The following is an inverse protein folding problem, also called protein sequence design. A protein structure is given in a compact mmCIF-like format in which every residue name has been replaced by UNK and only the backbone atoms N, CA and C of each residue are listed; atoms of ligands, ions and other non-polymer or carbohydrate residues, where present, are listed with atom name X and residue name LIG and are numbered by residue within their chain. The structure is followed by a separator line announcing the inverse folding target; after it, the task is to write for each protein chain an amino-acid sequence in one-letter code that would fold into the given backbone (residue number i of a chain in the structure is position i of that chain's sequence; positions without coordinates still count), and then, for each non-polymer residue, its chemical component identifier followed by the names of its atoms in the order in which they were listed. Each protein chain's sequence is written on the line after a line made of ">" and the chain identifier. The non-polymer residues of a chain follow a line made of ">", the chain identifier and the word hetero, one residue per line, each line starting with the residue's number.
data_IF_040397954723
#
_entry.id   IF_040397954723
#
_cell.length_a   1.000
_cell.length_b   1.000
_cell.length_c   1.000
_cell.angle_alpha   90.00
_cell.angle_beta   90.00
_cell.angle_gamma   90.00
#
_symmetry.space_group_name_H-M   'P 1'
#
loop_
_entity.id
_entity.type
_entity.pdbx_description
1 polymer ?
#
# COMPACT_ATOMS: atom_id res chain seq x y z
N UNK A 1 -38.34 -12.92 9.12
CA UNK A 1 -37.34 -13.46 7.93
C UNK A 1 -36.30 -12.64 8.95
N UNK A 2 -35.01 -12.96 8.93
CA UNK A 2 -34.18 -12.54 9.63
C UNK A 2 -33.26 -11.76 8.38
N UNK A 3 -33.18 -10.60 8.60
CA UNK A 3 -32.21 -9.05 7.42
C UNK A 3 -31.21 -9.54 7.98
N UNK A 4 -30.37 -10.48 7.24
CA UNK A 4 -28.66 -10.42 7.57
C UNK A 4 -27.98 -8.94 7.50
N UNK A 5 -27.54 -8.31 8.46
CA UNK A 5 -26.89 -6.90 8.17
C UNK A 5 -26.10 -7.00 7.93
N UNK A 6 -25.01 -7.65 7.02
CA UNK A 6 -24.05 -7.26 5.90
C UNK A 6 -24.60 -7.14 4.49
N UNK A 7 -24.48 -5.76 4.02
CA UNK A 7 -24.60 -5.82 2.73
C UNK A 7 -23.75 -6.54 2.17
N UNK A 8 -24.00 -6.38 0.80
CA UNK A 8 -22.58 -6.90 -0.40
C UNK A 8 -21.50 -6.91 -0.07
N UNK A 9 -20.46 -8.00 0.08
CA UNK A 9 -19.22 -7.81 0.35
C UNK A 9 -18.48 -6.67 -0.64
N UNK A 10 -17.91 -5.99 -0.69
CA UNK A 10 -17.09 -5.29 -1.81
C UNK A 10 -16.04 -6.02 -2.25
N UNK A 11 -16.32 -6.72 -3.47
CA UNK A 11 -15.57 -7.24 -4.76
C UNK A 11 -14.35 -6.21 -4.82
N UNK A 12 -13.52 -5.88 -3.86
CA UNK A 12 -12.09 -5.37 -3.93
C UNK A 12 -11.13 -5.97 -4.83
N UNK A 13 -11.31 -5.92 -6.10
CA UNK A 13 -10.41 -7.17 -7.16
C UNK A 13 -9.33 -6.43 -7.23
N UNK A 14 -8.00 -6.68 -6.73
CA UNK A 14 -6.58 -6.37 -6.88
C UNK A 14 -6.47 -6.08 -8.28
N UNK A 15 -5.67 -5.12 -8.70
CA UNK A 15 -5.41 -4.31 -9.77
C UNK A 15 -3.97 -4.80 -9.87
N UNK A 16 -3.84 -5.37 -10.77
CA UNK A 16 -2.03 -5.76 -11.12
C UNK A 16 -1.84 -3.93 -12.36
N UNK A 17 -0.18 -3.90 -11.46
CA UNK A 17 0.18 -2.80 -11.88
C UNK A 17 1.80 -3.55 -12.10
N UNK A 18 2.46 -3.40 -13.64
CA UNK A 18 3.76 -3.76 -13.95
C UNK A 18 4.51 -2.51 -13.83
N UNK A 19 6.03 -2.18 -12.93
CA UNK A 19 6.56 -1.18 -12.82
C UNK A 19 8.13 -1.78 -13.32
N UNK A 20 8.79 -0.86 -13.90
CA UNK A 20 10.04 -0.92 -13.83
C UNK A 20 10.81 0.00 -13.05
N UNK A 21 11.68 -0.88 -12.24
CA UNK A 21 12.49 0.29 -11.16
C UNK A 21 13.67 0.31 -11.50
N UNK A 22 14.56 1.53 -11.36
CA UNK A 22 16.31 1.26 -11.31
C UNK A 22 16.46 0.11 -10.60
N UNK A 23 17.73 -0.65 -10.87
CA UNK A 23 18.21 -1.10 -10.21
C UNK A 23 18.97 -0.54 -8.91
N UNK A 24 19.39 0.22 -8.84
CA UNK A 24 19.92 0.78 -7.36
C UNK A 24 18.83 0.77 -6.43
N UNK A 25 17.56 1.45 -6.84
CA UNK A 25 15.99 2.14 -5.99
C UNK A 25 16.03 0.11 -5.53
N UNK A 26 15.63 -0.62 -6.12
CA UNK A 26 15.37 -2.16 -5.74
C UNK A 26 16.64 -2.68 -4.74
N UNK A 27 17.67 -2.13 -5.14
CA UNK A 27 18.60 -2.95 -3.87
C UNK A 27 18.15 -1.82 -1.90
N UNK A 28 17.90 -0.81 -2.67
CA UNK A 28 17.60 -0.06 -1.44
C UNK A 28 16.64 -0.60 -0.76
N UNK A 29 15.38 -0.68 -1.56
CA UNK A 29 14.14 -1.27 -0.98
C UNK A 29 14.59 -2.97 -0.53
N UNK A 30 15.10 -3.31 -0.92
CA UNK A 30 15.64 -4.98 -0.62
C UNK A 30 16.40 -4.72 0.93
N UNK A 31 16.97 -4.23 0.98
CA UNK A 31 17.56 -3.83 2.81
C UNK A 31 17.06 -3.36 3.56
N UNK A 32 16.35 -1.94 3.00
CA UNK A 32 15.17 -1.25 3.85
C UNK A 32 14.26 -2.51 4.42
N UNK A 33 13.85 -3.75 3.47
CA UNK A 33 12.59 -4.65 4.09
C UNK A 33 13.55 -5.55 4.99
N UNK A 34 14.71 -5.51 5.00
CA UNK A 34 15.57 -6.78 5.72
C UNK A 34 16.14 -5.83 7.56
N UNK A 35 15.80 -4.54 7.23
CA UNK A 35 16.19 -3.68 8.34
C UNK A 35 14.77 -3.96 9.24
N UNK A 36 13.76 -3.63 8.41
CA UNK A 36 12.59 -3.36 8.99
C UNK A 36 11.85 -4.49 9.74
N UNK A 37 11.80 -6.00 9.14
CA UNK A 37 12.05 -6.91 9.42
C UNK A 37 12.53 -7.48 11.07
N UNK A 38 14.21 -7.01 11.12
CA UNK A 38 14.85 -7.24 11.73
C UNK A 38 14.39 -6.56 13.18
N UNK A 39 14.05 -5.23 13.23
CA UNK A 39 13.50 -4.26 14.04
C UNK A 39 12.28 -4.63 14.52
N UNK A 40 11.31 -5.13 13.78
CA UNK A 40 9.90 -5.82 13.75
C UNK A 40 9.93 -6.59 14.92
N UNK A 41 11.15 -8.01 14.81
CA UNK A 41 11.39 -9.31 15.21
C UNK A 41 10.23 -10.34 14.04
N UNK A 42 10.07 -9.60 12.61
CA UNK A 42 9.75 -10.37 11.55
C UNK A 42 10.68 -10.95 10.60
N UNK A 43 10.05 -11.77 9.49
CA UNK A 43 10.71 -11.77 8.56
C UNK A 43 10.67 -10.59 7.70
N UNK A 44 11.78 -10.30 7.29
CA UNK A 44 11.62 -9.49 5.66
C UNK A 44 10.30 -9.68 4.94
N UNK A 45 9.86 -8.33 4.23
CA UNK A 45 9.23 -8.45 3.60
C UNK A 45 9.94 -8.68 1.87
N UNK A 46 9.13 -8.88 1.23
CA UNK A 46 9.70 -8.58 -0.15
C UNK A 46 9.30 -7.38 -0.42
N UNK A 47 10.36 -6.35 -1.76
CA UNK A 47 10.25 -5.92 -2.18
C UNK A 47 9.15 -5.27 -2.88
N UNK A 48 7.86 -5.74 -3.60
CA UNK A 48 6.72 -5.60 -4.07
C UNK A 48 5.38 -5.16 -2.77
N UNK A 49 5.67 -5.80 -1.77
CA UNK A 49 4.89 -5.62 -0.28
C UNK A 49 4.80 -4.48 0.36
N UNK A 50 6.59 -4.86 0.49
CA UNK A 50 6.66 -3.15 1.03
C UNK A 50 6.32 -1.99 -0.10
N UNK A 51 6.15 -1.80 -1.17
CA UNK A 51 6.25 -0.80 -1.71
C UNK A 51 4.68 -1.04 -1.88
N UNK A 52 4.01 -1.51 -1.65
CA UNK A 52 2.39 -1.54 -1.64
C UNK A 52 1.83 -0.97 -0.40
N UNK A 53 2.33 -0.95 0.72
CA UNK A 53 2.43 -0.46 2.21
C UNK A 53 2.81 0.99 2.09
N UNK A 54 4.09 1.06 1.48
CA UNK A 54 4.38 2.53 1.44
C UNK A 54 3.71 3.55 1.08
N UNK A 55 3.49 3.20 -0.33
CA UNK A 55 2.19 3.72 -1.38
C UNK A 55 0.77 4.13 -0.63
N UNK A 56 0.03 2.84 0.26
CA UNK A 56 -0.95 3.16 0.84
C UNK A 56 -0.64 3.94 2.28
N UNK A 57 0.27 4.28 2.93
CA UNK A 57 1.11 5.09 4.18
C UNK A 57 1.24 6.66 3.47
N UNK A 58 1.65 6.67 2.15
CA UNK A 58 1.85 8.05 1.50
C UNK A 58 0.42 8.68 0.74
N UNK A 59 -0.49 7.65 0.64
CA UNK A 59 -1.84 8.48 -0.17
C UNK A 59 -2.19 8.88 1.40
N UNK A 60 -2.59 7.59 2.10
CA UNK A 60 -2.88 7.76 3.42
C UNK A 60 -2.65 9.08 4.24
N UNK A 61 -1.56 9.85 3.84
CA UNK A 61 -0.64 10.93 5.22
C UNK A 61 -0.80 12.10 4.22
N UNK A 62 -0.79 11.98 3.17
CA UNK A 62 -0.40 13.13 2.06
C UNK A 62 -2.01 13.72 2.51
N UNK A 63 -1.86 15.20 3.55
CA UNK A 63 -2.55 16.32 3.33
C UNK A 63 -3.05 17.10 2.11
N UNK A 64 -2.11 17.31 1.32
CA UNK A 64 -2.15 18.04 -0.17
C UNK A 64 -3.47 17.32 -0.72
N UNK A 65 -2.60 15.78 -1.59
CA UNK A 65 -3.84 14.97 -1.85
C UNK A 65 -5.14 14.93 -1.40
N UNK A 66 -5.19 15.25 0.12
CA UNK A 66 -6.38 14.54 0.37
C UNK A 66 -7.60 15.86 0.37
N UNK A 67 -6.72 17.28 0.19
CA UNK A 67 -7.74 18.60 -0.11
C UNK A 67 -7.98 18.74 -1.63
N UNK A 68 -6.91 18.60 -2.09
CA UNK A 68 -7.20 18.35 -3.73
C UNK A 68 -8.37 17.29 -4.31
N UNK A 69 -8.28 15.99 -3.93
CA UNK A 69 -8.93 14.64 -3.65
C UNK A 69 -10.75 15.04 -3.71
N UNK A 70 -10.55 16.38 -2.27
CA UNK A 70 -12.36 16.72 -2.00
C UNK A 70 -12.82 18.00 -3.20
N UNK A 71 -11.40 18.18 -3.33
CA UNK A 71 -11.65 19.92 -3.93
C UNK A 71 -12.47 19.18 -6.06
N UNK A 72 -11.61 18.32 -6.29
CA UNK A 72 -12.25 17.62 -7.37
C UNK A 72 -13.70 16.80 -7.12
N UNK A 73 -13.76 16.71 -6.20
CA UNK A 73 -15.41 15.72 -6.19
C UNK A 73 -16.53 16.34 -5.93
N UNK A 74 -16.51 17.88 -5.83
CA UNK A 74 -17.71 18.91 -5.68
C UNK A 74 -18.19 19.31 -6.60
#
# INVERSE_FOLDING_TARGET
>A
MARLKLGPIADDKPVKVMVELPAALHRDLTAYAEILGREAGQRPADAPRLIVAMLERFIATDRGFATAKRSEGG
#
